data_IF_609352373618
#
_entry.id   IF_609352373618
#
_cell.length_a   1.000
_cell.length_b   1.000
_cell.length_c   1.000
_cell.angle_alpha   90.00
_cell.angle_beta   90.00
_cell.angle_gamma   90.00
#
_symmetry.space_group_name_H-M   'P 1'
#
loop_
_entity.id
_entity.type
_entity.pdbx_description
1 polymer ?
#
# COMPACT_ATOMS: atom_id res chain seq x y z
N UNK A 1 56.21 73.06 -18.88
CA UNK A 1 55.52 72.99 -17.47
C UNK A 1 54.11 71.50 -18.09
N UNK A 2 54.38 70.07 -18.19
CA UNK A 2 53.42 69.24 -19.12
C UNK A 2 53.74 68.38 -18.26
N UNK A 3 53.31 67.77 -16.56
CA UNK A 3 53.48 66.37 -16.22
C UNK A 3 51.75 65.78 -16.11
N UNK A 4 51.37 64.96 -17.06
CA UNK A 4 50.54 63.33 -16.53
C UNK A 4 50.53 63.02 -15.03
N UNK A 5 49.37 62.49 -14.57
CA UNK A 5 48.47 61.52 -14.19
C UNK A 5 47.66 61.60 -12.95
N UNK A 6 46.49 61.09 -13.25
CA UNK A 6 46.12 59.70 -13.64
C UNK A 6 45.63 59.30 -12.37
N UNK A 7 44.54 59.41 -11.79
CA UNK A 7 43.60 58.58 -10.97
C UNK A 7 42.20 58.30 -11.32
N UNK A 8 41.37 57.39 -11.70
CA UNK A 8 40.14 57.23 -11.81
C UNK A 8 39.48 56.99 -10.30
N UNK A 9 38.08 57.50 -10.29
CA UNK A 9 37.39 56.94 -9.02
C UNK A 9 36.17 56.28 -9.87
N UNK A 10 35.32 55.54 -9.26
CA UNK A 10 34.20 54.02 -9.77
C UNK A 10 33.29 55.11 -10.06
N UNK A 11 32.34 54.71 -11.30
CA UNK A 11 30.74 54.87 -10.98
C UNK A 11 30.02 53.58 -10.06
N UNK A 12 29.51 53.75 -9.21
CA UNK A 12 28.53 52.64 -8.72
C UNK A 12 27.60 52.16 -9.67
N UNK A 13 27.52 51.18 -10.16
CA UNK A 13 26.39 50.98 -10.75
C UNK A 13 25.76 49.90 -10.03
N UNK A 14 24.41 50.03 -9.29
CA UNK A 14 23.44 49.37 -9.08
C UNK A 14 22.80 47.86 -9.51
N UNK A 15 23.64 46.67 -9.10
CA UNK A 15 22.94 45.07 -9.88
C UNK A 15 21.72 44.98 -8.79
N UNK A 16 20.53 45.30 -9.38
CA UNK A 16 19.51 44.34 -8.77
C UNK A 16 19.37 42.94 -9.43
N UNK A 17 19.56 42.26 -8.31
CA UNK A 17 19.76 40.67 -8.72
C UNK A 17 18.22 40.21 -8.18
N UNK A 18 17.55 40.12 -9.14
CA UNK A 18 15.85 39.61 -9.27
C UNK A 18 16.50 38.39 -8.66
N UNK A 19 16.20 37.65 -7.86
CA UNK A 19 15.94 36.11 -7.50
C UNK A 19 14.57 35.96 -7.43
N UNK A 20 14.62 35.46 -8.46
CA UNK A 20 13.03 34.34 -8.95
C UNK A 20 12.71 32.74 -8.39
N UNK A 21 12.72 33.49 -6.55
CA UNK A 21 12.60 32.75 -5.63
C UNK A 21 11.22 31.50 -6.46
N UNK A 22 11.74 30.62 -7.40
CA UNK A 22 10.97 29.24 -7.35
C UNK A 22 10.29 28.39 -5.84
N UNK A 23 9.50 29.40 -5.24
CA UNK A 23 8.52 28.84 -3.83
C UNK A 23 7.65 27.16 -4.87
N UNK A 24 8.73 26.07 -5.03
CA UNK A 24 8.29 25.16 -5.28
C UNK A 24 7.32 24.79 -3.59
N UNK A 25 6.23 24.88 -4.06
CA UNK A 25 4.59 24.48 -3.52
C UNK A 25 5.03 22.53 -3.23
N UNK A 26 5.39 22.22 -1.77
CA UNK A 26 5.35 21.24 -1.37
C UNK A 26 3.98 20.84 -1.23
N UNK A 27 3.34 20.03 -2.66
CA UNK A 27 1.88 19.49 -3.00
C UNK A 27 2.19 18.52 -1.75
N UNK A 28 1.29 19.03 -0.48
CA UNK A 28 1.21 18.31 0.45
C UNK A 28 0.54 16.66 -0.01
N UNK A 29 0.84 15.43 0.09
CA UNK A 29 -0.02 14.46 -0.29
C UNK A 29 -1.77 14.85 -0.12
N UNK A 30 -2.12 14.40 -0.91
CA UNK A 30 -3.63 14.97 -0.47
C UNK A 30 -4.30 14.06 0.58
N UNK A 31 -4.88 14.78 1.02
CA UNK A 31 -5.88 13.79 2.33
C UNK A 31 -6.51 13.07 1.62
N UNK A 32 -6.78 11.75 2.30
CA UNK A 32 -7.58 10.58 2.07
C UNK A 32 -8.71 10.97 2.03
N UNK A 33 -9.95 10.72 0.81
CA UNK A 33 -11.78 11.21 0.94
C UNK A 33 -12.12 10.07 2.11
N UNK A 34 -12.24 10.04 3.47
CA UNK A 34 -13.11 9.72 4.27
C UNK A 34 -14.45 9.73 4.18
N UNK A 35 -15.39 10.49 3.13
CA UNK A 35 -16.92 11.01 3.08
C UNK A 35 -17.57 9.71 2.94
N UNK A 36 -18.58 9.24 2.89
CA UNK A 36 -19.52 7.94 2.83
C UNK A 36 -20.25 8.78 1.00
N UNK A 37 -19.75 9.83 0.69
CA UNK A 37 -20.29 9.65 -0.91
C UNK A 37 -19.49 9.44 -1.80
N UNK A 38 -18.29 9.22 -1.63
CA UNK A 38 -17.29 8.97 -2.49
C UNK A 38 -17.61 9.32 -4.19
N UNK A 39 -17.67 10.39 -4.48
CA UNK A 39 -18.06 10.97 -5.48
C UNK A 39 -16.72 10.28 -6.39
N UNK A 40 -15.34 10.28 -6.35
CA UNK A 40 -14.26 10.19 -6.90
C UNK A 40 -13.78 8.83 -6.61
N UNK A 41 -14.68 7.73 -6.30
CA UNK A 41 -14.64 6.66 -6.95
C UNK A 41 -14.34 5.92 -8.12
N UNK A 42 -13.66 5.28 -8.26
CA UNK A 42 -13.20 4.92 -10.23
C UNK A 42 -14.17 4.01 -10.20
N UNK A 43 -14.83 3.99 -11.07
CA UNK A 43 -16.19 2.85 -11.68
C UNK A 43 -16.18 2.75 -12.99
N UNK A 44 -16.18 1.83 -13.99
CA UNK A 44 -16.03 1.08 -14.70
C UNK A 44 -17.53 0.47 -15.52
N UNK A 45 -17.67 0.63 -16.65
CA UNK A 45 -18.99 -0.47 -17.27
C UNK A 45 -18.49 -2.05 -17.46
N UNK A 46 -19.89 -2.44 -17.50
CA UNK A 46 -19.80 -4.03 -17.52
C UNK A 46 -18.57 -4.43 -18.41
N UNK A 47 -17.83 -5.59 -18.25
CA UNK A 47 -17.21 -6.13 -19.58
C UNK A 47 -17.68 -7.51 -19.89
N UNK A 48 -17.79 -7.70 -20.73
CA UNK A 48 -18.85 -8.78 -21.72
C UNK A 48 -17.96 -10.34 -22.18
N UNK A 49 -16.74 -10.18 -22.03
CA UNK A 49 -15.14 -11.43 -21.42
C UNK A 49 -15.30 -12.24 -19.93
N UNK A 50 -15.37 -10.51 -19.22
CA UNK A 50 -15.72 -11.28 -17.53
C UNK A 50 -16.90 -11.48 -17.10
N UNK A 51 -17.86 -11.21 -17.47
CA UNK A 51 -19.44 -11.48 -17.61
C UNK A 51 -19.62 -13.76 -18.05
N UNK A 52 -18.82 -13.42 -19.41
CA UNK A 52 -18.86 -14.67 -20.13
C UNK A 52 -17.88 -15.73 -19.35
N UNK A 53 -17.31 -15.33 -18.35
CA UNK A 53 -16.34 -16.40 -17.52
C UNK A 53 -16.90 -16.95 -16.47
N UNK A 54 -18.01 -16.24 -16.05
CA UNK A 54 -18.60 -16.46 -14.92
C UNK A 54 -19.90 -17.92 -15.45
N UNK A 55 -18.78 -19.22 -14.46
CA UNK A 55 -19.73 -20.59 -15.00
C UNK A 55 -21.44 -20.17 -15.04
N UNK A 56 -21.90 -21.15 -16.04
CA UNK A 56 -23.29 -21.27 -15.66
C UNK A 56 -23.97 -21.83 -14.36
N UNK A 57 -23.21 -22.53 -14.36
CA UNK A 57 -23.55 -23.32 -12.47
C UNK A 57 -23.51 -22.51 -11.18
N UNK A 58 -22.50 -21.41 -11.72
CA UNK A 58 -22.11 -19.88 -10.06
C UNK A 58 -23.51 -19.62 -9.99
N UNK A 59 -23.99 -19.77 -8.50
CA UNK A 59 -25.22 -19.01 -7.90
C UNK A 59 -24.24 -17.87 -7.08
N UNK A 60 -24.54 -16.93 -7.46
CA UNK A 60 -24.31 -16.05 -6.10
C UNK A 60 -25.21 -15.70 -5.46
N UNK A 61 -24.44 -15.52 -3.52
CA UNK A 61 -25.30 -15.26 -2.55
C UNK A 61 -26.72 -14.47 -2.67
N UNK A 62 -26.76 -13.40 -3.45
CA UNK A 62 -27.82 -12.80 -3.55
C UNK A 62 -27.91 -12.69 -5.64
N UNK A 63 -28.83 -13.08 -6.29
CA UNK A 63 -29.10 -12.47 -7.61
C UNK A 63 -28.54 -11.81 -7.72
N UNK A 64 -27.38 -11.60 -8.88
CA UNK A 64 -27.24 -10.35 -9.51
C UNK A 64 -26.53 -9.29 -8.69
N UNK A 65 -25.87 -10.01 -7.32
CA UNK A 65 -25.05 -9.19 -6.86
C UNK A 65 -23.89 -9.55 -5.89
N UNK A 66 -22.80 -9.28 -6.56
CA UNK A 66 -21.17 -9.73 -5.83
C UNK A 66 -21.82 -9.38 -4.06
N UNK A 67 -21.70 -10.23 -3.33
CA UNK A 67 -21.62 -10.30 -1.62
C UNK A 67 -20.13 -10.64 -0.95
N UNK A 68 -20.06 -8.66 -0.75
CA UNK A 68 -18.52 -9.15 -0.68
C UNK A 68 -18.47 -9.14 0.56
N UNK A 69 -17.75 -10.16 1.98
CA UNK A 69 -17.01 -10.09 3.49
C UNK A 69 -15.71 -8.85 3.28
N UNK A 70 -16.45 -7.99 4.16
CA UNK A 70 -15.12 -6.67 4.31
C UNK A 70 -14.68 -6.82 6.16
N UNK A 71 -13.21 -7.27 6.84
CA UNK A 71 -13.12 -6.52 8.25
C UNK A 71 -13.08 -5.17 7.84
N UNK A 72 -13.30 -4.70 8.85
CA UNK A 72 -13.28 -2.92 9.18
C UNK A 72 -12.34 -2.66 10.46
N UNK A 73 -11.67 -1.34 9.69
CA UNK A 73 -10.65 -1.07 11.04
C UNK A 73 -9.41 -0.86 10.47
N UNK A 74 -9.21 -1.19 9.36
CA UNK A 74 -7.45 -1.59 9.11
C UNK A 74 -7.30 -0.31 7.87
N UNK A 75 -7.20 0.98 8.10
CA UNK A 75 -6.72 2.42 7.03
C UNK A 75 -6.10 1.94 6.83
N UNK A 76 -5.77 2.26 5.19
CA UNK A 76 -6.30 2.75 3.79
C UNK A 76 -7.08 1.52 3.60
N UNK A 77 -6.67 0.49 3.70
CA UNK A 77 -7.71 -1.00 3.35
C UNK A 77 -9.21 -1.10 3.10
N UNK A 78 -10.04 -1.04 4.82
CA UNK A 78 -10.98 -0.99 4.71
C UNK A 78 -11.33 -0.29 6.62
N UNK A 79 -11.90 1.11 6.25
CA UNK A 79 -12.71 1.48 7.82
C UNK A 79 -13.74 2.28 7.43
N UNK A 80 -14.58 2.36 8.39
CA UNK A 80 -16.46 3.08 8.23
C UNK A 80 -15.60 5.06 7.96
N UNK A 81 -15.99 5.32 7.01
CA UNK A 81 -16.31 6.89 6.69
C UNK A 81 -16.82 7.51 7.52
N UNK A 82 -16.56 8.71 7.98
CA UNK A 82 -17.11 9.77 8.73
C UNK A 82 -18.61 9.86 9.27
N UNK A 83 -19.71 9.03 8.84
CA UNK A 83 -20.64 8.94 8.82
C UNK A 83 -20.71 7.40 10.08
N UNK A 84 -19.74 6.91 10.27
CA UNK A 84 -19.63 5.75 11.09
C UNK A 84 -20.45 4.44 10.40
N UNK A 85 -20.76 4.39 9.65
CA UNK A 85 -21.34 3.11 8.61
C UNK A 85 -21.14 2.93 7.26
N UNK A 86 -20.65 3.32 6.39
CA UNK A 86 -20.43 3.54 5.08
C UNK A 86 -18.88 3.06 5.03
N UNK A 87 -18.98 2.05 4.36
CA UNK A 87 -17.45 1.41 4.43
C UNK A 87 -16.45 1.93 3.55
N UNK A 88 -15.23 2.42 3.49
CA UNK A 88 -14.60 3.24 2.20
C UNK A 88 -12.92 2.70 2.49
N UNK A 89 -12.01 2.59 1.65
CA UNK A 89 -11.05 2.10 1.58
C UNK A 89 -10.35 1.22 0.09
N UNK A 90 -9.31 0.99 0.37
CA UNK A 90 -9.05 0.31 -1.15
C UNK A 90 -9.69 -0.97 -1.54
N UNK A 91 -9.57 -1.78 -0.49
CA UNK A 91 -10.62 -3.43 -0.67
C UNK A 91 -12.03 -3.43 -0.95
N UNK A 92 -13.15 -2.31 -0.45
CA UNK A 92 -13.95 -1.79 -0.96
C UNK A 92 -14.08 -1.03 -2.68
N UNK A 93 -13.19 -0.32 -2.78
CA UNK A 93 -12.81 0.46 -3.81
C UNK A 93 -12.84 -0.75 -4.80
N UNK A 94 -12.05 -1.56 -4.91
CA UNK A 94 -11.52 -2.44 -5.79
C UNK A 94 -12.81 -3.76 -5.98
N UNK A 95 -13.28 -3.83 -4.89
CA UNK A 95 -14.83 -4.80 -5.00
C UNK A 95 -15.31 -4.08 -5.94
N UNK A 96 -15.91 -3.17 -5.72
CA UNK A 96 -16.53 -1.95 -6.40
C UNK A 96 -16.45 -2.15 -8.05
N UNK A 97 -15.02 -1.93 -8.36
CA UNK A 97 -15.15 -2.18 -9.51
C UNK A 97 -14.45 -3.62 -10.23
N UNK A 98 -14.51 -4.78 -9.16
CA UNK A 98 -14.81 -5.55 -9.29
C UNK A 98 -16.15 -6.45 -10.09
N UNK A 99 -17.08 -5.72 -9.06
CA UNK A 99 -18.58 -5.97 -9.34
C UNK A 99 -18.94 -5.49 -10.58
N UNK A 100 -19.00 -3.81 -10.95
CA UNK A 100 -18.69 -3.47 -12.25
C UNK A 100 -18.44 -4.03 -13.55
N UNK A 101 -17.15 -5.16 -13.38
CA UNK A 101 -16.70 -5.14 -14.07
C UNK A 101 -18.03 -7.04 -14.67
N UNK A 102 -17.96 -7.49 -13.46
CA UNK A 102 -18.97 -8.56 -13.58
C UNK A 102 -20.20 -8.40 -13.66
N UNK A 103 -20.83 -7.23 -14.32
CA UNK A 103 -22.27 -6.78 -14.03
C UNK A 103 -23.00 -7.17 -13.46
N UNK A 104 -22.62 -6.88 -12.23
CA UNK A 104 -23.36 -7.04 -10.85
C UNK A 104 -23.19 -6.12 -9.67
N UNK A 105 -24.62 -5.54 -9.02
CA UNK A 105 -24.06 -4.48 -7.79
C UNK A 105 -23.34 -5.23 -6.72
N UNK A 106 -22.09 -4.10 -6.03
CA UNK A 106 -21.89 -4.67 -4.96
C UNK A 106 -22.40 -4.31 -4.05
N UNK A 107 -22.40 -5.44 -3.09
CA UNK A 107 -22.86 -5.49 -1.55
C UNK A 107 -21.82 -5.73 -0.30
N UNK A 108 -21.49 -5.20 0.21
CA UNK A 108 -20.35 -5.26 1.40
C UNK A 108 -20.84 -5.58 2.39
N UNK A 109 -20.58 -6.49 3.43
CA UNK A 109 -20.80 -7.34 4.36
C UNK A 109 -19.88 -7.01 5.20
N UNK A 110 -19.86 -6.30 6.57
CA UNK A 110 -18.55 -6.33 7.80
C UNK A 110 -18.76 -7.43 8.41
N UNK A 111 -17.62 -8.26 8.72
CA UNK A 111 -17.67 -9.27 9.43
C UNK A 111 -16.38 -8.97 10.19
N UNK A 112 -16.13 -9.87 11.27
CA UNK A 112 -14.76 -9.87 12.09
C UNK A 112 -14.03 -10.46 11.94
N UNK A 113 -12.52 -10.14 11.14
CA UNK A 113 -11.56 -10.65 10.26
C UNK A 113 -11.42 -12.31 10.68
N UNK A 114 -11.50 -12.79 12.01
CA UNK A 114 -11.52 -14.77 12.53
C UNK A 114 -12.96 -14.77 11.71
N UNK A 115 -13.80 -14.61 11.28
CA UNK A 115 -14.97 -15.44 10.62
C UNK A 115 -14.98 -15.30 9.12
N UNK A 116 -14.76 -14.83 8.62
CA UNK A 116 -13.64 -14.88 7.02
C UNK A 116 -14.01 -15.78 6.49
N UNK A 117 -13.06 -16.77 6.71
CA UNK A 117 -12.80 -18.39 6.45
C UNK A 117 -14.28 -18.96 5.98
N UNK A 118 -15.42 -18.67 7.13
CA UNK A 118 -16.27 -19.72 7.79
C UNK A 118 -17.75 -18.94 6.53
N UNK A 119 -17.85 -17.46 6.79
CA UNK A 119 -18.46 -16.87 5.81
C UNK A 119 -18.08 -17.17 4.02
N UNK A 120 -17.00 -17.12 3.49
CA UNK A 120 -16.85 -17.76 2.15
C UNK A 120 -17.05 -19.44 2.25
N UNK A 121 -16.71 -20.16 3.06
CA UNK A 121 -16.92 -21.70 3.30
C UNK A 121 -18.30 -21.76 2.88
N UNK A 122 -19.18 -21.57 4.05
CA UNK A 122 -20.61 -21.58 4.32
C UNK A 122 -21.44 -20.82 2.84
N UNK A 123 -21.22 -20.08 2.10
CA UNK A 123 -21.98 -19.17 0.80
C UNK A 123 -22.24 -17.82 2.02
N UNK A 124 -22.12 -17.59 2.99
CA UNK A 124 -22.77 -16.10 3.59
C UNK A 124 -22.22 -15.11 2.73
N UNK A 125 -21.29 -15.29 1.81
CA UNK A 125 -20.54 -14.42 1.36
C UNK A 125 -19.98 -14.62 -0.20
N UNK A 126 -19.55 -14.47 -1.52
CA UNK A 126 -19.42 -14.89 -2.68
C UNK A 126 -17.71 -14.23 -2.52
N UNK A 127 -17.40 -13.65 -2.05
CA UNK A 127 -15.71 -13.49 -1.74
C UNK A 127 -15.18 -12.40 -0.44
N UNK A 128 -14.26 -12.49 -0.25
CA UNK A 128 -13.86 -11.86 0.64
C UNK A 128 -12.42 -10.89 0.07
N UNK A 129 -12.42 -9.92 0.84
CA UNK A 129 -11.52 -8.41 0.06
C UNK A 129 -11.23 -8.37 1.48
N UNK A 130 -10.10 -8.40 2.22
CA UNK A 130 -9.99 -7.58 3.64
C UNK A 130 -8.00 -8.41 3.72
N UNK A 131 -7.52 -7.79 2.72
CA UNK A 131 -6.15 -7.70 2.64
C UNK A 131 -5.64 -9.54 3.14
N UNK A 132 -5.98 -10.31 2.32
CA UNK A 132 -6.14 -12.14 2.93
C UNK A 132 -4.81 -12.35 1.89
N UNK A 133 -4.02 -12.44 2.84
CA UNK A 133 -2.36 -13.43 2.14
C UNK A 133 -2.68 -14.84 1.44
N UNK A 134 -2.31 -14.75 0.65
CA UNK A 134 -2.16 -16.04 0.19
C UNK A 134 -1.27 -17.40 0.70
N UNK A 135 -1.50 -18.61 1.36
CA UNK A 135 -0.69 -19.21 1.58
C UNK A 135 -1.05 -20.74 1.10
N UNK A 136 -0.30 -21.90 1.23
CA UNK A 136 -0.35 -23.21 0.95
C UNK A 136 -1.46 -23.89 1.85
N UNK A 137 -1.35 -23.76 2.99
CA UNK A 137 -2.62 -24.10 3.70
C UNK A 137 -3.90 -23.37 3.36
N UNK A 138 -4.21 -22.14 3.39
CA UNK A 138 -5.11 -21.90 2.87
C UNK A 138 -5.83 -22.09 1.50
N UNK A 139 -4.94 -21.98 0.31
CA UNK A 139 -5.62 -22.67 -1.10
C UNK A 139 -6.25 -24.09 -0.94
N UNK A 140 -5.27 -24.51 0.19
CA UNK A 140 -6.16 -25.85 0.39
C UNK A 140 -8.09 -25.80 0.60
N UNK A 141 -8.64 -24.75 0.86
CA UNK A 141 -9.63 -24.46 1.24
C UNK A 141 -10.55 -23.32 0.58
N UNK A 142 -9.46 -22.34 0.17
CA UNK A 142 -10.22 -21.74 -0.92
C UNK A 142 -9.17 -21.82 -1.79
N UNK A 143 -10.04 -20.34 -3.12
CA UNK A 143 -9.69 -19.86 -3.93
C UNK A 143 -8.92 -18.46 -4.40
N UNK A 144 -8.05 -17.87 -4.50
CA UNK A 144 -7.47 -16.85 -4.69
C UNK A 144 -7.32 -16.19 -6.33
N UNK A 145 -7.61 -14.68 -6.17
CA UNK A 145 -6.98 -13.85 -7.16
C UNK A 145 -6.29 -12.93 -6.69
N UNK A 146 -5.40 -12.71 -7.31
CA UNK A 146 -4.17 -11.58 -6.71
C UNK A 146 -4.81 -10.31 -7.57
N UNK A 147 -4.50 -9.44 -6.07
CA UNK A 147 -4.78 -7.84 -6.59
C UNK A 147 -3.29 -7.12 -5.88
N UNK A 148 -2.69 -7.49 -4.86
CA UNK A 148 -1.96 -6.61 -4.09
C UNK A 148 -0.70 -7.36 -3.61
N UNK A 149 0.89 -7.13 -3.79
CA UNK A 149 2.01 -7.58 -2.70
C UNK A 149 1.34 -7.00 -1.67
N UNK A 150 1.63 -7.88 -0.45
CA UNK A 150 1.72 -7.12 0.77
C UNK A 150 3.25 -7.04 1.02
N UNK A 151 3.55 -5.87 1.54
CA UNK A 151 5.03 -5.29 1.79
C UNK A 151 4.91 -4.24 2.82
N UNK A 152 6.48 -4.41 3.35
CA UNK A 152 6.82 -3.33 4.54
C UNK A 152 7.75 -2.76 4.19
N UNK A 153 7.42 -1.43 4.35
CA UNK A 153 8.27 -0.07 3.88
C UNK A 153 9.22 0.53 4.62
N UNK A 154 9.89 0.90 4.42
CA UNK A 154 11.17 1.67 4.62
C UNK A 154 10.60 3.21 4.51
N UNK A 155 10.58 3.96 5.92
CA UNK A 155 10.34 5.35 6.10
C UNK A 155 11.10 6.15 6.24
N UNK A 156 11.69 7.22 5.75
CA UNK A 156 12.62 8.17 6.74
C UNK A 156 12.27 9.54 6.77
N UNK A 157 12.03 10.77 7.77
CA UNK A 157 11.50 12.11 7.60
C UNK A 157 11.56 12.85 6.15
N UNK A 158 10.83 13.01 6.34
CA UNK A 158 10.60 13.88 4.32
C UNK A 158 11.85 14.58 4.10
N UNK A 159 12.64 15.55 4.38
CA UNK A 159 13.62 15.84 4.25
C UNK A 159 15.21 14.90 4.31
N UNK A 160 14.73 13.74 4.87
CA UNK A 160 16.17 13.39 4.73
C UNK A 160 16.72 12.96 4.00
N UNK A 161 18.19 12.70 4.09
CA UNK A 161 19.14 12.34 2.62
C UNK A 161 19.26 10.54 2.36
N UNK A 162 18.69 9.90 3.02
CA UNK A 162 18.49 8.87 2.66
C UNK A 162 16.97 8.51 1.45
N UNK A 163 18.16 8.31 0.40
CA UNK A 163 16.57 8.63 -1.07
C UNK A 163 16.53 6.57 -1.17
N UNK A 164 17.19 6.19 -0.60
CA UNK A 164 17.11 4.38 -0.90
C UNK A 164 17.42 3.63 -0.34
N UNK A 165 16.10 2.36 0.03
CA UNK A 165 16.99 0.88 0.82
C UNK A 165 16.41 0.16 -0.22
N UNK A 166 17.43 -0.66 -0.44
CA UNK A 166 16.56 -1.89 -1.19
C UNK A 166 17.05 -3.09 -0.83
N UNK A 167 18.41 -3.09 0.07
CA UNK A 167 19.35 -4.13 0.40
C UNK A 167 19.57 -4.34 1.76
N UNK A 168 20.62 -5.58 1.93
CA UNK A 168 20.66 -5.42 3.56
C UNK A 168 22.16 -4.37 3.71
N UNK A 169 23.21 -3.65 2.73
CA UNK A 169 23.81 -2.81 2.80
C UNK A 169 23.49 -1.49 2.93
N UNK A 170 22.57 -1.04 2.44
CA UNK A 170 21.95 0.59 2.90
C UNK A 170 21.13 0.73 4.32
N UNK A 171 21.09 -0.67 5.05
CA UNK A 171 20.62 0.03 6.22
C UNK A 171 21.61 -0.61 7.15
N UNK A 172 23.29 -0.66 7.10
CA UNK A 172 24.27 -0.40 7.99
C UNK A 172 24.56 0.70 8.53
N UNK A 173 24.39 0.72 10.21
CA UNK A 173 24.83 1.73 11.00
C UNK A 173 23.64 2.20 11.43
N UNK A 174 22.67 2.40 10.80
CA UNK A 174 20.85 3.46 10.44
C UNK A 174 20.71 2.89 12.16
N UNK A 175 19.86 3.79 12.79
CA UNK A 175 18.95 3.47 13.88
C UNK A 175 17.76 3.52 13.13
N UNK A 176 16.57 2.78 13.27
CA UNK A 176 15.84 1.80 12.76
C UNK A 176 14.78 1.45 13.58
N UNK A 177 13.66 2.28 13.78
CA UNK A 177 12.38 2.29 14.47
C UNK A 177 11.72 0.64 13.95
N UNK A 178 11.27 -0.27 14.91
CA UNK A 178 10.77 -0.90 14.03
C UNK A 178 9.45 -2.35 15.51
N UNK A 179 9.10 -3.11 15.49
CA UNK A 179 8.37 -3.18 16.34
C UNK A 179 8.84 -5.28 17.01
N UNK A 180 9.01 -5.09 18.00
CA UNK A 180 9.41 -6.45 18.38
C UNK A 180 8.95 -7.50 18.32
N UNK A 181 9.55 -9.05 18.19
CA UNK A 181 8.50 -10.55 17.76
C UNK A 181 8.19 -10.21 16.09
N UNK A 182 8.12 -9.13 15.48
CA UNK A 182 7.58 -8.86 14.47
C UNK A 182 8.25 -9.77 13.41
N UNK A 183 7.97 -9.89 12.08
CA UNK A 183 8.47 -9.84 10.88
C UNK A 183 9.35 -9.39 10.34
N UNK A 184 9.50 -8.13 10.77
CA UNK A 184 10.29 -6.67 10.35
C UNK A 184 11.43 -6.76 11.12
N UNK A 185 11.41 -6.99 12.33
CA UNK A 185 12.30 -7.21 13.56
C UNK A 185 13.20 -8.16 12.80
N UNK A 186 12.91 -9.77 12.45
CA UNK A 186 13.78 -10.68 12.12
C UNK A 186 14.36 -10.27 10.56
N UNK A 187 13.75 -9.24 9.83
CA UNK A 187 14.10 -9.16 8.17
C UNK A 187 15.39 -8.24 8.62
N UNK A 188 15.30 -7.14 9.27
CA UNK A 188 16.21 -6.81 9.95
C UNK A 188 16.99 -7.16 10.56
N UNK A 189 17.30 -8.10 11.66
CA UNK A 189 18.05 -8.58 12.15
C UNK A 189 19.01 -9.58 11.35
N UNK A 190 18.25 -10.14 10.82
CA UNK A 190 18.74 -10.91 9.60
C UNK A 190 19.63 -10.01 8.47
N UNK A 191 19.35 -8.93 8.14
CA UNK A 191 20.05 -8.00 7.26
C UNK A 191 21.75 -7.67 8.21
N UNK A 192 20.99 -7.23 9.32
CA UNK A 192 22.14 -6.99 9.85
C UNK A 192 23.54 -7.99 10.34
N UNK A 193 23.02 -8.75 10.51
CA UNK A 193 23.68 -10.41 10.49
C UNK A 193 24.80 -10.54 9.27
N UNK A 194 24.22 -10.36 8.01
CA UNK A 194 25.09 -10.08 6.96
C UNK A 194 26.04 -9.01 6.80
N UNK A 195 25.61 -8.06 6.87
CA UNK A 195 26.42 -6.80 7.38
C UNK A 195 27.65 -6.61 7.57
N UNK A 196 27.39 -7.08 9.47
CA UNK A 196 28.29 -7.74 10.46
C UNK A 196 29.00 -8.59 9.81
N UNK A 197 28.69 -9.64 9.36
CA UNK A 197 29.39 -10.53 8.44
C UNK A 197 30.19 -10.21 7.56
N UNK A 198 30.13 -9.08 6.78
CA UNK A 198 30.75 -8.69 5.76
C UNK A 198 31.46 -7.22 6.11
N UNK A 199 32.21 -7.14 7.82
CA UNK A 199 32.37 -6.07 8.23
C UNK A 199 31.81 -4.67 8.24
N UNK A 200 30.46 -4.72 7.50
CA UNK A 200 29.79 -3.28 7.80
C UNK A 200 29.67 -2.69 9.39
N UNK A 201 28.97 -1.69 9.64
CA UNK A 201 28.69 -1.24 11.07
C UNK A 201 27.10 -1.74 11.73
N UNK A 202 26.96 -2.28 12.31
CA UNK A 202 25.89 -2.95 13.25
C UNK A 202 24.57 -1.96 13.04
N UNK A 203 23.52 -2.23 12.69
CA UNK A 203 21.94 -1.30 12.92
C UNK A 203 21.85 -1.18 14.56
N UNK A 204 20.91 -0.37 14.71
CA UNK A 204 20.36 -0.44 16.12
C UNK A 204 19.02 -0.37 15.74
N UNK A 205 18.11 -1.14 15.93
CA UNK A 205 16.81 -1.38 16.27
C UNK A 205 16.36 -0.26 17.59
N UNK A 206 15.24 0.61 17.23
CA UNK A 206 14.96 0.99 18.26
C UNK A 206 13.12 0.98 18.57
N UNK A 207 12.39 0.62 19.27
CA UNK A 207 11.10 0.00 19.85
C UNK A 207 10.80 1.00 20.18
N UNK A 208 10.16 1.62 20.06
CA UNK A 208 8.56 2.75 20.23
C UNK A 208 7.32 2.47 20.41
N UNK A 209 6.79 2.15 21.44
CA UNK A 209 5.12 1.84 21.25
C UNK A 209 4.62 2.37 20.68
N UNK A 210 4.22 4.14 20.85
CA UNK A 210 3.91 5.24 21.04
C UNK A 210 4.06 6.07 19.58
N UNK A 211 3.06 6.14 18.63
CA UNK A 211 3.34 6.21 17.41
C UNK A 211 4.07 7.76 17.39
N UNK A 212 3.24 8.91 17.75
CA UNK A 212 4.02 10.28 18.45
C UNK A 212 5.58 10.06 18.66
N UNK A 213 5.74 9.07 19.69
CA UNK A 213 7.29 9.24 20.04
C UNK A 213 7.79 8.91 18.50
N UNK A 214 7.74 7.68 17.93
CA UNK A 214 8.15 7.24 16.30
C UNK A 214 8.32 8.13 15.68
N UNK A 215 7.46 9.42 15.61
CA UNK A 215 6.90 10.27 14.52
C UNK A 215 8.59 11.51 14.73
N UNK A 216 8.35 11.94 16.30
CA UNK A 216 9.02 12.52 17.30
C UNK A 216 10.74 12.08 16.68
N UNK A 217 11.23 11.00 17.33
CA UNK A 217 12.51 10.38 16.78
C UNK A 217 13.08 10.87 15.69
N UNK A 218 11.79 10.30 14.20
CA UNK A 218 12.30 10.60 12.55
C UNK A 218 12.49 12.05 12.97
N UNK A 219 11.85 13.22 13.50
CA UNK A 219 11.63 14.53 13.10
C UNK A 219 12.55 15.12 13.60
N UNK A 220 13.29 14.29 15.09
CA UNK A 220 14.72 14.97 15.67
C UNK A 220 16.05 14.58 15.11
N UNK A 221 16.15 13.30 14.27
CA UNK A 221 17.15 12.69 13.95
C UNK A 221 17.46 12.00 15.14
N UNK A 222 17.14 11.27 15.88
CA UNK A 222 16.97 10.27 16.92
C UNK A 222 17.14 9.15 16.36
N UNK A 223 16.25 8.63 15.05
CA UNK A 223 16.60 7.56 14.66
C UNK A 223 16.24 8.22 13.19
N UNK A 224 16.90 7.12 11.71
CA UNK A 224 16.81 7.38 10.88
C UNK A 224 16.02 7.22 9.52
N UNK A 225 15.14 5.65 10.20
CA UNK A 225 14.36 5.38 9.07
C UNK A 225 13.15 4.69 10.55
N UNK A 226 11.75 4.82 9.93
CA UNK A 226 10.98 3.23 10.52
C UNK A 226 11.22 2.15 9.30
N UNK A 227 10.73 0.93 10.03
CA UNK A 227 10.38 -0.44 8.98
C UNK A 227 8.92 -0.67 9.32
N UNK A 228 8.14 -0.67 8.94
CA UNK A 228 6.42 -1.11 9.29
C UNK A 228 5.15 -1.38 8.82
N UNK A 229 4.63 -1.46 8.25
CA UNK A 229 3.60 -2.32 7.36
C UNK A 229 3.43 -1.09 6.41
N UNK A 230 3.68 -1.50 5.37
CA UNK A 230 3.64 0.19 4.39
C UNK A 230 2.52 0.48 4.23
N UNK A 231 1.02 0.07 3.71
CA UNK A 231 -0.18 0.60 4.32
C UNK A 231 -0.44 1.63 5.33
N UNK A 232 0.06 1.41 6.69
CA UNK A 232 0.25 1.98 8.07
C UNK A 232 0.74 3.19 7.59
N UNK A 233 1.94 3.00 6.96
CA UNK A 233 2.49 4.32 7.36
C UNK A 233 2.13 5.31 5.46
N UNK A 234 1.95 4.99 5.01
CA UNK A 234 1.08 5.61 3.75
C UNK A 234 -0.33 6.13 4.86
N UNK A 235 -1.11 5.67 5.42
CA UNK A 235 -2.14 5.98 5.92
C UNK A 235 -1.37 6.98 6.41
N UNK A 236 -0.52 7.21 7.49
CA UNK A 236 -0.29 8.35 8.30
C UNK A 236 0.46 9.56 7.61
N UNK A 237 1.15 9.44 6.29
CA UNK A 237 1.82 10.62 5.55
C UNK A 237 0.52 10.81 4.71
N UNK A 238 -1.03 10.58 4.53
CA UNK A 238 -2.10 11.52 4.39
C UNK A 238 -2.36 12.32 5.94
N UNK A 239 -1.92 11.54 7.11
CA UNK A 239 -2.64 12.26 7.83
C UNK A 239 -1.87 13.63 8.60
N UNK A 240 -0.65 13.82 7.68
CA UNK A 240 0.12 15.09 7.72
C UNK A 240 1.55 14.51 8.26
N UNK A 241 1.51 13.29 8.77
CA UNK A 241 3.16 12.95 8.97
C UNK A 241 3.99 13.03 7.61
N UNK A 242 5.03 13.76 8.39
CA UNK A 242 6.07 14.12 7.17
C UNK A 242 7.34 13.19 7.27
N UNK A 243 6.91 12.06 6.79
CA UNK A 243 7.67 11.17 6.38
C UNK A 243 7.54 10.53 4.54
N UNK A 244 8.48 10.07 3.99
CA UNK A 244 8.51 9.81 2.58
C UNK A 244 9.37 7.99 2.40
N UNK A 245 8.27 7.42 1.52
CA UNK A 245 8.86 6.06 1.08
C UNK A 245 10.19 5.92 0.28
N UNK A 246 11.33 4.91 1.10
CA UNK A 246 12.65 5.18 0.49
C UNK A 246 12.63 3.86 -0.34
N UNK A 247 12.05 2.59 0.74
CA UNK A 247 11.68 1.23 -0.29
C UNK A 247 11.20 0.36 0.63
N UNK A 248 10.99 -1.01 -0.07
CA UNK A 248 9.76 -1.85 -0.13
C UNK A 248 10.53 -3.19 0.44
N UNK A 249 10.03 -4.06 1.39
CA UNK A 249 10.35 -5.72 1.28
C UNK A 249 8.81 -6.29 1.73
N UNK A 250 8.97 -7.04 0.71
CA UNK A 250 7.93 -8.25 1.00
C UNK A 250 7.62 -8.60 2.32
N UNK A 251 6.25 -8.26 2.76
CA UNK A 251 5.78 -9.09 4.01
C UNK A 251 6.11 -10.62 4.66
N UNK A 252 6.56 -11.22 3.20
CA UNK A 252 6.64 -13.15 3.48
C UNK A 252 8.29 -13.07 2.84
N UNK A 253 8.78 -11.79 3.34
CA UNK A 253 10.35 -12.18 2.90
C UNK A 253 11.24 -13.27 3.68
N UNK A 254 11.94 -14.29 2.86
CA UNK A 254 12.39 -14.00 1.32
C UNK A 254 11.57 -14.26 0.56
N UNK A 255 10.57 -15.03 0.46
CA UNK A 255 9.31 -14.72 -0.27
C UNK A 255 8.56 -14.19 -0.53
N UNK A 256 7.49 -13.93 -2.08
CA UNK A 256 6.90 -13.16 -2.33
C UNK A 256 5.43 -13.20 -1.69
N UNK A 257 4.96 -12.16 -0.71
CA UNK A 257 3.35 -12.24 0.26
C UNK A 257 2.74 -11.73 -0.95
N UNK A 258 1.73 -12.59 -1.80
CA UNK A 258 0.24 -11.80 -2.20
C UNK A 258 -0.95 -11.84 -1.34
N UNK A 259 -1.48 -10.42 -1.81
CA UNK A 259 -2.61 -10.23 -1.02
C UNK A 259 -3.84 -10.88 -2.11
N UNK A 260 -4.87 -11.33 -2.24
CA UNK A 260 -5.90 -11.98 -2.77
C UNK A 260 -7.46 -11.68 -2.19
N UNK A 261 -8.07 -11.41 -3.42
CA UNK A 261 -9.36 -11.76 -3.61
C UNK A 261 -9.96 -13.54 -2.94
N UNK A 262 -10.72 -13.57 -1.76
CA UNK A 262 -10.66 -15.38 -1.85
C UNK A 262 -11.98 -15.44 -2.06
N UNK A 263 -12.28 -16.68 -2.67
CA UNK A 263 -13.38 -17.06 -3.48
C UNK A 263 -13.34 -18.68 -2.37
N UNK A 264 -14.86 -19.31 -2.55
CA UNK A 264 -14.73 -20.70 -2.57
C UNK A 264 -14.07 -22.12 -3.18
N UNK A 265 -13.32 -22.51 -2.77
CA UNK A 265 -12.54 -23.44 -3.19
C UNK A 265 -13.72 -24.21 -4.40
N UNK A 266 -12.92 -24.29 -5.52
CA UNK A 266 -13.28 -25.02 -6.73
C UNK A 266 -15.15 -24.17 -7.16
N UNK A 267 -15.28 -23.16 -6.36
CA UNK A 267 -16.50 -22.29 -6.71
C UNK A 267 -16.85 -21.80 -8.30
N UNK A 268 -15.75 -21.50 -8.95
CA UNK A 268 -15.67 -21.24 -10.27
C UNK A 268 -15.62 -19.12 -10.40
N UNK A 269 -15.36 -18.74 -9.31
CA UNK A 269 -15.67 -17.24 -8.99
C UNK A 269 -13.87 -16.97 -9.36
N UNK A 270 -13.23 -17.45 -9.04
CA UNK A 270 -11.75 -16.90 -9.15
C UNK A 270 -11.14 -16.21 -10.23
N UNK A 271 -11.26 -17.47 -11.09
CA UNK A 271 -10.95 -17.39 -12.48
C UNK A 271 -11.32 -16.01 -12.67
N UNK A 272 -13.07 -15.78 -13.46
CA UNK A 272 -14.06 -14.58 -13.74
C UNK A 272 -12.87 -13.12 -12.58
N UNK A 273 -12.81 -13.47 -11.53
CA UNK A 273 -12.54 -12.00 -10.84
C UNK A 273 -10.76 -11.75 -11.58
N UNK A 274 -9.84 -12.84 -11.67
CA UNK A 274 -8.50 -12.85 -12.10
C UNK A 274 -8.93 -11.79 -13.26
N UNK A 275 -9.29 -12.90 -13.93
CA UNK A 275 -9.81 -11.61 -15.50
C UNK A 275 -10.13 -10.25 -15.36
N UNK A 276 -11.22 -9.87 -14.40
CA UNK A 276 -11.35 -8.43 -14.06
C UNK A 276 -10.22 -7.63 -13.66
N UNK A 277 -9.62 -8.13 -12.73
CA UNK A 277 -8.51 -7.08 -12.19
C UNK A 277 -7.29 -7.14 -13.11
N UNK A 278 -7.05 -7.73 -14.01
CA UNK A 278 -5.97 -7.88 -15.09
C UNK A 278 -6.84 -6.99 -16.18
N UNK A 279 -8.17 -6.36 -16.40
CA UNK A 279 -8.42 -5.21 -17.31
C UNK A 279 -8.40 -4.52 -16.40
N UNK A 280 -8.73 -4.30 -15.47
CA UNK A 280 -8.25 -3.10 -14.32
C UNK A 280 -7.08 -2.95 -14.13
N UNK A 281 -6.32 -3.36 -14.27
CA UNK A 281 -4.65 -3.14 -14.83
C UNK A 281 -4.31 -2.69 -15.69
N UNK A 282 -5.01 -3.47 -16.92
CA UNK A 282 -4.86 -2.83 -18.37
C UNK A 282 -4.92 -1.15 -18.29
N UNK A 283 -6.49 -1.62 -18.02
CA UNK A 283 -7.42 0.03 -18.08
C UNK A 283 -6.69 1.13 -17.10
N UNK A 284 -5.99 1.04 -16.26
CA UNK A 284 -5.41 2.00 -15.16
C UNK A 284 -6.48 1.87 -13.92
N UNK A 285 -7.72 1.47 -14.24
CA UNK A 285 -8.24 1.80 -13.04
C UNK A 285 -8.59 1.12 -11.57
N UNK A 286 -7.19 0.28 -11.78
CA UNK A 286 -6.85 -0.19 -10.41
C UNK A 286 -6.01 -0.12 -10.12
N UNK A 287 -4.83 1.31 -10.81
CA UNK A 287 -3.78 1.73 -10.69
C UNK A 287 -4.68 3.32 -9.48
N UNK A 288 -5.67 3.64 -10.66
CA UNK A 288 -6.76 4.80 -10.04
C UNK A 288 -7.13 4.53 -8.46
N UNK A 289 -7.40 3.12 -8.15
CA UNK A 289 -7.74 3.03 -7.10
C UNK A 289 -6.80 2.86 -5.81
N UNK A 290 -5.63 2.60 -6.49
CA UNK A 290 -4.48 1.94 -5.24
C UNK A 290 -3.54 4.01 -4.94
N UNK A 291 -4.07 4.39 -6.63
CA UNK A 291 -3.31 6.10 -5.86
C UNK A 291 -4.47 6.56 -5.31
N UNK A 292 -5.60 6.14 -5.07
CA UNK A 292 -6.52 7.60 -4.21
C UNK A 292 -6.27 6.55 -3.00
N UNK A 293 -5.33 5.53 -2.13
CA UNK A 293 -5.10 5.12 -1.38
C UNK A 293 -4.14 5.55 -1.05
N UNK A 294 -2.91 6.11 -1.48
CA UNK A 294 -1.26 5.88 -1.51
C UNK A 294 -1.00 4.73 -1.38
N UNK A 295 -1.11 3.54 -1.78
CA UNK A 295 -0.79 2.26 -2.38
C UNK A 295 -0.44 1.99 -2.98
N UNK A 296 0.49 2.72 -3.90
CA UNK A 296 0.77 2.82 -5.51
C UNK A 296 2.32 1.78 -5.72
N UNK A 297 2.72 1.44 -4.54
CA UNK A 297 4.22 1.16 -4.32
C UNK A 297 3.84 -0.80 -4.03
N UNK A 298 2.15 -0.88 -3.82
CA UNK A 298 2.17 -2.51 -3.83
C UNK A 298 1.18 -2.64 -5.16
N UNK A 299 1.04 -2.21 -5.74
CA UNK A 299 0.56 -2.42 -7.21
C UNK A 299 1.27 -3.71 -7.36
N UNK A 300 0.30 -4.85 -8.53
CA UNK A 300 1.42 -5.58 -9.30
C UNK A 300 0.82 -5.62 -10.21
N UNK A 301 1.18 -6.31 -11.16
CA UNK A 301 1.25 -5.69 -12.92
C UNK A 301 0.40 -6.90 -13.55
N UNK A 302 0.12 -8.05 -13.02
CA UNK A 302 -0.54 -8.72 -13.17
C UNK A 302 -1.33 -10.03 -12.48
N UNK A 303 -2.57 -9.85 -12.01
CA UNK A 303 -3.03 -10.55 -11.10
C UNK A 303 -2.95 -12.36 -11.91
N UNK A 304 -3.41 -13.25 -10.47
CA UNK A 304 -2.64 -14.85 -10.98
C UNK A 304 -4.08 -15.51 -10.49
N UNK A 305 -4.46 -16.47 -10.79
CA UNK A 305 -5.61 -17.50 -10.26
C UNK A 305 -4.67 -18.37 -9.56
N UNK A 306 -4.82 -18.58 -8.17
CA UNK A 306 -4.36 -19.30 -6.99
C UNK A 306 -2.51 -19.36 -7.42
N UNK A 307 -1.72 -17.78 -7.33
CA UNK A 307 -0.23 -18.35 -7.61
C UNK A 307 0.19 -19.67 -5.92
N UNK A 308 1.59 -19.45 -6.20
CA UNK A 308 2.07 -19.83 -4.91
C UNK A 308 1.81 -19.02 -3.69
N UNK A 309 1.60 -19.90 -2.85
CA UNK A 309 1.42 -19.29 -1.33
C UNK A 309 2.76 -19.13 -0.87
N UNK A 310 2.42 -18.34 0.23
CA UNK A 310 3.82 -18.45 1.39
C UNK A 310 3.63 -20.33 1.75
N UNK A 311 5.29 -20.70 2.24
CA UNK A 311 4.74 -21.78 2.63
C UNK A 311 4.37 -22.05 4.42
N UNK A 312 3.99 -22.94 4.84
CA UNK A 312 3.39 -22.90 5.72
C UNK A 312 4.92 -22.64 7.09
N UNK A 313 4.54 -21.95 7.70
CA UNK A 313 5.48 -20.70 8.71
C UNK A 313 5.50 -22.20 10.15
#
# INVERSE_FOLDING_TARGET
MNRRRGIGLALSGAFALLVLGVTGIARSAPSLNLSPDQQDRPRVTPDAAAIKLIPERFRFVEKGVLTVGIAVGVPPISVYATDAKTIVGADPDLAQLVADELGVKLKLVPLAWADWPLAVASGKVDAVLSNVTVTEARKQKFDFSTYRRDVLGFYVEQNSAIKQIREPKDIAGLRIISDSGTNQEKILLAWDKENVARGLKPIHVLYYEDPSVRTLALASGRADAIFSVNAVLAYQVSQGVKIRQVGTVSGGWPHTAEVAVTTRKDGGLAAPVTYAINDLIQNGKYRQVLSRWNLDSEAITKASTNPPGLPDL
#
